data_IF_302286079230
#
_entry.id   IF_302286079230
#
_cell.length_a   1.000
_cell.length_b   1.000
_cell.length_c   1.000
_cell.angle_alpha   90.00
_cell.angle_beta   90.00
_cell.angle_gamma   90.00
#
_symmetry.space_group_name_H-M   'P 1'
#
loop_
_entity.id
_entity.type
_entity.pdbx_description
1 polymer ?
#
# COMPACT_ATOMS: atom_id res chain seq x y z
N UNK A 1 -13.33 7.79 0.86
CA UNK A 1 -13.02 6.71 1.07
C UNK A 1 -11.71 6.99 1.91
N UNK A 2 -11.62 6.64 3.30
CA UNK A 2 -10.61 7.14 4.52
C UNK A 2 -10.40 5.82 4.84
N UNK A 3 -8.95 6.50 4.70
CA UNK A 3 -7.52 5.69 5.31
C UNK A 3 -7.36 5.88 7.02
N UNK A 4 -7.07 4.41 7.68
CA UNK A 4 -6.60 4.97 9.21
C UNK A 4 -4.91 5.76 9.58
N UNK A 5 -4.03 5.15 7.71
CA UNK A 5 -3.09 5.64 7.69
C UNK A 5 -2.68 5.48 6.00
N UNK A 6 -2.12 6.59 5.83
CA UNK A 6 -1.53 6.97 4.51
C UNK A 6 -0.22 6.46 4.12
N UNK A 7 0.43 6.08 5.05
CA UNK A 7 1.75 6.08 5.47
C UNK A 7 2.56 4.99 5.76
N UNK A 8 3.46 4.57 5.82
CA UNK A 8 3.96 3.14 6.47
C UNK A 8 5.11 2.84 6.40
N UNK A 9 5.98 3.13 7.85
CA UNK A 9 7.27 2.51 7.84
C UNK A 9 7.75 2.03 8.42
N UNK A 10 8.20 1.22 7.70
CA UNK A 10 8.69 -0.29 7.90
C UNK A 10 10.14 -0.46 8.98
N UNK A 11 10.70 0.53 9.09
CA UNK A 11 11.83 0.75 10.12
C UNK A 11 12.92 0.82 9.08
N UNK A 12 13.67 -0.15 10.30
CA UNK A 12 14.93 -0.87 9.04
C UNK A 12 14.99 -2.16 9.27
N UNK A 13 14.99 -2.95 7.85
CA UNK A 13 14.97 -3.94 7.64
C UNK A 13 16.77 -4.62 6.64
N UNK A 14 16.85 -5.72 6.68
CA UNK A 14 18.44 -6.43 6.56
C UNK A 14 17.68 -6.45 4.66
N UNK A 15 18.69 -6.31 3.57
CA UNK A 15 18.60 -7.01 2.30
C UNK A 15 17.93 -8.26 1.58
N UNK A 16 17.25 -8.47 1.73
CA UNK A 16 16.27 -9.96 0.95
C UNK A 16 15.29 -9.88 1.84
N UNK A 17 15.04 -9.43 3.08
CA UNK A 17 13.65 -9.51 3.71
C UNK A 17 12.87 -8.85 3.24
N UNK A 18 11.23 -9.79 3.34
CA UNK A 18 10.37 -8.90 2.47
C UNK A 18 9.35 -8.34 4.30
N UNK A 19 8.74 -7.27 3.84
CA UNK A 19 7.42 -6.92 4.62
C UNK A 19 6.50 -6.28 4.45
N UNK A 20 5.23 -7.15 4.88
CA UNK A 20 3.88 -6.45 4.97
C UNK A 20 3.27 -5.64 5.55
N UNK A 21 2.18 -4.97 4.98
CA UNK A 21 1.16 -4.02 6.00
C UNK A 21 -0.10 -3.78 5.28
N UNK A 22 -0.98 -4.13 6.39
CA UNK A 22 -2.31 -3.71 6.14
C UNK A 22 -3.08 -1.87 6.06
N UNK A 23 -3.32 -1.64 4.96
CA UNK A 23 -4.10 0.05 5.08
C UNK A 23 -5.77 -0.69 5.19
N UNK A 24 -6.18 -0.24 6.38
CA UNK A 24 -7.33 -0.02 6.44
C UNK A 24 -8.05 1.33 6.02
N UNK A 25 -9.25 1.07 5.11
CA UNK A 25 -9.62 2.02 4.80
C UNK A 25 -11.35 1.80 5.12
N UNK A 26 -11.90 2.98 5.46
CA UNK A 26 -13.52 2.59 5.12
C UNK A 26 -14.47 3.61 4.21
N UNK A 27 -15.19 2.78 3.69
CA UNK A 27 -16.08 3.77 2.51
C UNK A 27 -17.32 4.42 3.28
N UNK A 28 -16.78 5.91 2.94
CA UNK A 28 -17.72 6.72 4.15
C UNK A 28 -18.46 7.62 2.72
N UNK A 29 -18.69 7.31 1.69
CA UNK A 29 -19.49 8.23 0.51
C UNK A 29 -21.03 7.24 1.07
N UNK A 30 -21.78 7.24 0.04
CA UNK A 30 -23.10 6.93 -0.31
C UNK A 30 -22.96 6.24 -0.97
N UNK A 31 -22.57 6.00 -1.89
CA UNK A 31 -22.07 4.80 -3.25
C UNK A 31 -21.08 3.63 -2.65
N UNK A 32 -21.40 1.95 -3.66
CA UNK A 32 -20.44 1.45 -3.62
C UNK A 32 -18.76 1.93 -3.72
N UNK A 33 -17.63 1.71 -3.72
CA UNK A 33 -16.43 1.70 -3.66
C UNK A 33 -15.81 1.01 -4.47
N UNK A 34 -15.33 0.98 -5.43
CA UNK A 34 -14.74 0.32 -6.42
C UNK A 34 -13.20 0.44 -6.65
N UNK A 35 -12.64 -0.31 -6.63
CA UNK A 35 -10.92 -0.23 -6.70
C UNK A 35 -10.56 -0.98 -7.98
N UNK A 36 -10.57 -0.13 -9.44
CA UNK A 36 -9.78 -0.63 -10.43
C UNK A 36 -8.78 -1.11 -10.62
N UNK A 37 -7.45 -0.36 -9.74
CA UNK A 37 -6.33 -0.47 -10.10
C UNK A 37 -5.67 -0.39 -8.48
N UNK A 38 -4.52 -0.51 -8.29
CA UNK A 38 -3.68 0.03 -7.31
C UNK A 38 -2.04 -1.25 -7.77
N UNK A 39 -1.43 -0.32 -8.05
CA UNK A 39 0.02 0.00 -8.68
C UNK A 39 1.30 0.80 -7.82
N UNK A 40 2.07 -0.60 -7.81
CA UNK A 40 3.41 -0.31 -7.05
C UNK A 40 4.32 0.59 -8.05
N UNK A 41 5.12 1.67 -7.36
CA UNK A 41 6.06 2.50 -8.27
C UNK A 41 7.30 1.77 -8.17
N UNK A 42 7.43 0.64 -7.97
CA UNK A 42 8.41 -0.40 -8.82
C UNK A 42 7.65 -2.04 -8.54
N UNK A 43 8.60 -3.06 -9.08
CA UNK A 43 7.68 -4.25 -9.20
C UNK A 43 8.29 -5.14 -8.09
N UNK A 44 9.14 -3.98 -6.76
CA UNK A 44 9.40 -4.97 -5.42
C UNK A 44 8.33 -4.08 -4.35
N UNK A 45 6.94 -3.86 -4.93
CA UNK A 45 5.95 -3.37 -4.17
C UNK A 45 4.77 -4.31 -4.64
N UNK A 46 4.18 -5.08 -3.95
CA UNK A 46 3.14 -5.73 -4.65
C UNK A 46 1.66 -5.36 -3.58
N UNK A 47 0.44 -4.74 -3.90
CA UNK A 47 -0.59 -4.05 -3.99
C UNK A 47 -1.46 -5.25 -3.72
N UNK A 48 -2.46 -5.71 -2.91
CA UNK A 48 -3.43 -6.21 -2.72
C UNK A 48 -4.70 -6.05 -2.32
N UNK A 49 -5.79 -5.73 -2.91
CA UNK A 49 -7.16 -5.06 -3.11
C UNK A 49 -8.05 -5.66 -3.28
N UNK A 50 -9.56 -5.29 -2.67
CA UNK A 50 -10.64 -6.06 -2.63
C UNK A 50 -11.07 -5.89 -3.91
N UNK A 51 -11.36 -7.13 -4.72
CA UNK A 51 -12.20 -7.20 -5.78
C UNK A 51 -13.47 -6.27 -6.36
N UNK A 52 -13.76 -6.85 -4.72
CA UNK A 52 -15.39 -6.71 -5.07
C UNK A 52 -15.66 -5.64 -4.47
N UNK A 53 -16.56 -4.53 -4.80
CA UNK A 53 -17.45 -3.21 -4.22
C UNK A 53 -17.85 -3.35 -2.64
N UNK A 54 -16.85 -2.54 -2.28
CA UNK A 54 -16.71 -2.28 -1.00
C UNK A 54 -18.45 -1.34 -0.40
N UNK A 55 -19.26 -1.92 0.08
CA UNK A 55 -20.42 -1.42 0.14
C UNK A 55 -20.13 0.06 1.57
N UNK A 56 -20.93 1.45 1.33
CA UNK A 56 -21.42 2.45 2.00
C UNK A 56 -21.15 1.78 3.54
N UNK A 57 -20.19 2.57 4.48
CA UNK A 57 -19.67 2.17 5.89
C UNK A 57 -19.52 0.74 5.97
N UNK A 58 -18.98 0.12 5.12
CA UNK A 58 -17.82 -1.03 5.17
C UNK A 58 -16.81 -0.88 5.09
N UNK A 59 -15.75 -1.72 5.23
CA UNK A 59 -14.14 -1.57 5.72
C UNK A 59 -13.43 -2.23 4.43
N UNK A 60 -12.61 -2.40 4.48
CA UNK A 60 -11.76 -2.98 3.51
C UNK A 60 -10.20 -2.78 3.77
N UNK A 61 -9.51 -3.63 2.96
CA UNK A 61 -8.20 -3.83 3.23
C UNK A 61 -7.42 -3.58 2.52
N UNK A 62 -6.42 -2.97 1.93
CA UNK A 62 -5.08 -2.70 0.97
C UNK A 62 -3.85 -3.35 1.44
N UNK A 63 -3.41 -4.91 1.47
CA UNK A 63 -2.30 -5.81 1.63
C UNK A 63 -1.24 -4.92 0.57
N UNK A 64 0.18 -4.51 1.39
CA UNK A 64 0.77 -4.39 0.84
C UNK A 64 2.43 -4.53 1.24
N UNK A 65 2.68 -5.45 0.17
CA UNK A 65 3.79 -6.03 0.61
C UNK A 65 5.49 -5.71 -0.45
N UNK A 66 6.05 -5.43 0.51
CA UNK A 66 7.52 -4.79 0.12
C UNK A 66 8.82 -5.74 0.11
N UNK A 67 8.77 -6.43 -1.30
CA UNK A 67 10.75 -7.45 -0.77
C UNK A 67 11.59 -6.33 -1.20
N UNK A 68 13.11 -6.57 -0.60
CA UNK A 68 14.06 -5.72 -0.01
C UNK A 68 15.15 -6.26 -0.92
N UNK A 69 14.68 -7.39 -1.82
CA UNK A 69 15.93 -7.96 -2.77
C UNK A 69 16.92 -7.06 -3.70
N UNK A 70 17.74 -7.06 -3.61
CA UNK A 70 19.00 -5.72 -4.34
C UNK A 70 18.43 -4.40 -3.85
N UNK A 71 17.45 -4.06 -2.95
CA UNK A 71 17.57 -2.77 -2.57
C UNK A 71 18.41 -2.11 -1.28
N UNK A 72 18.51 -1.10 -1.16
CA UNK A 72 19.62 -0.26 -0.30
C UNK A 72 19.48 0.89 -0.14
N UNK A 73 19.48 1.13 1.44
CA UNK A 73 19.81 2.71 1.60
C UNK A 73 18.13 3.07 1.92
N UNK A 74 17.53 4.31 1.77
CA UNK A 74 16.43 4.80 2.52
C UNK A 74 15.44 4.35 0.94
N UNK A 75 14.66 3.67 1.37
CA UNK A 75 13.35 3.73 0.69
C UNK A 75 11.88 4.49 0.67
N UNK A 76 11.73 4.86 -0.35
CA UNK A 76 10.66 5.48 -0.34
C UNK A 76 9.89 5.22 -1.69
N UNK A 77 8.54 4.37 -1.37
CA UNK A 77 7.99 3.61 -2.52
C UNK A 77 6.27 4.39 -2.43
N UNK A 78 5.70 4.58 -3.93
CA UNK A 78 4.20 4.71 -3.59
C UNK A 78 3.71 3.95 -3.87
N UNK A 79 1.95 3.69 -3.52
CA UNK A 79 1.14 2.66 -4.20
C UNK A 79 -0.06 3.42 -4.45
N UNK A 80 -0.14 3.43 -6.23
CA UNK A 80 -1.28 4.21 -6.21
C UNK A 80 -2.58 3.78 -6.62
N UNK A 81 -3.55 3.95 -5.75
CA UNK A 81 -4.64 3.08 -5.89
C UNK A 81 -5.94 4.32 -7.20
N UNK A 82 -6.46 3.45 -8.08
CA UNK A 82 -7.45 4.03 -9.03
C UNK A 82 -9.08 3.40 -8.19
N UNK A 83 -10.03 4.50 -8.22
CA UNK A 83 -11.60 4.46 -7.81
C UNK A 83 -12.11 4.79 -8.63
N UNK A 84 -13.56 4.27 -8.00
CA UNK A 84 -15.07 5.32 -8.88
C UNK A 84 -14.91 6.19 -8.22
N UNK A 85 -14.16 6.28 -6.88
CA UNK A 85 -14.81 8.00 -6.07
C UNK A 85 -14.05 8.88 -7.08
N UNK A 86 -14.30 10.57 -6.41
CA UNK A 86 -13.53 11.58 -6.54
C UNK A 86 -12.73 12.17 -5.30
N UNK A 87 -11.93 12.60 -5.33
CA UNK A 87 -10.95 12.13 -6.94
C UNK A 87 -10.53 10.47 -6.89
N UNK A 88 -10.13 10.04 -7.99
CA UNK A 88 -10.29 8.72 -8.52
C UNK A 88 -9.38 8.10 -7.95
N UNK A 89 -7.73 9.15 -7.96
CA UNK A 89 -6.67 8.54 -7.16
C UNK A 89 -6.39 9.07 -5.68
N UNK A 90 -5.55 7.81 -5.70
CA UNK A 90 -5.19 8.05 -3.80
C UNK A 90 -3.80 7.23 -3.93
N UNK A 91 -3.19 7.80 -2.76
CA UNK A 91 -1.57 7.62 -2.92
C UNK A 91 -1.27 6.97 -1.45
N UNK A 92 -0.77 6.00 -1.19
CA UNK A 92 -0.06 5.36 -0.48
C UNK A 92 1.53 5.56 -0.23
N UNK A 93 2.03 5.81 1.18
CA UNK A 93 3.78 5.59 0.38
C UNK A 93 3.98 4.47 1.35
N UNK A 94 5.23 4.30 1.30
CA UNK A 94 5.84 2.75 1.80
C UNK A 94 7.19 3.27 2.24
N UNK A 95 7.79 3.76 3.18
CA UNK A 95 9.15 3.80 3.30
C UNK A 95 9.65 3.45 4.96
N UNK A 96 10.88 3.31 4.54
CA UNK A 96 12.13 2.87 5.74
C UNK A 96 12.92 2.78 5.16
N UNK A 97 14.17 1.83 5.52
CA UNK A 97 15.55 1.59 5.27
C UNK A 97 16.04 0.04 5.28
N UNK A 98 17.16 -0.13 4.50
CA UNK A 98 17.39 -1.57 4.10
C UNK A 98 18.73 -1.35 4.17
N UNK A 99 19.26 -2.13 5.21
CA UNK A 99 20.68 -2.08 5.54
C UNK A 99 21.35 -3.24 4.43
N UNK A 100 22.41 -3.29 4.26
CA UNK A 100 23.35 -4.46 3.78
C UNK A 100 23.56 -5.68 4.13
N UNK A 101 23.26 -6.59 4.04
CA UNK A 101 23.35 -7.71 4.74
C UNK A 101 24.85 -7.93 4.82
N UNK A 102 25.46 -8.36 6.01
CA UNK A 102 26.87 -8.58 5.75
C UNK A 102 27.40 -10.20 6.29
N UNK A 103 28.18 -10.76 5.53
CA UNK A 103 28.87 -11.72 5.62
C UNK A 103 29.86 -12.32 6.54
#
# INVERSE_FOLDING_TARGET
MEFEAIEWNFGEINQGESVEYAFNFTNTGSDPLIITSAKGSCGCTVPVWPREPVAPGESGVIDVKFNSKGKKGKQNKRVTLITNMVPSQKVLTVKGQVNLKEE
#
